data_IF_944232530232
#
_entry.id   IF_944232530232
#
_cell.length_a   1.000
_cell.length_b   1.000
_cell.length_c   1.000
_cell.angle_alpha   90.00
_cell.angle_beta   90.00
_cell.angle_gamma   90.00
#
_symmetry.space_group_name_H-M   'P 1'
#
loop_
_entity.id
_entity.type
_entity.pdbx_description
1 polymer ?
#
# COMPACT_ATOMS: atom_id res chain seq x y z
N UNK A 1 -12.34 9.29 -4.73
CA UNK A 1 -10.87 8.84 -5.18
C UNK A 1 -10.75 7.60 -5.56
N UNK A 2 -10.23 7.36 -6.99
CA UNK A 2 -10.29 6.07 -7.44
C UNK A 2 -8.99 5.93 -7.20
N UNK A 3 -8.90 4.60 -6.91
CA UNK A 3 -7.55 4.00 -6.83
C UNK A 3 -7.49 2.92 -7.49
N UNK A 4 -5.73 2.59 -7.91
CA UNK A 4 -5.72 1.04 -8.77
C UNK A 4 -4.70 0.52 -8.06
N UNK A 5 -5.09 -1.06 -7.86
CA UNK A 5 -3.83 -1.41 -7.14
C UNK A 5 -3.12 -2.23 -8.52
N UNK A 6 -1.65 -2.31 -8.32
CA UNK A 6 -0.69 -2.30 -9.07
C UNK A 6 -0.94 -4.42 -8.68
N UNK A 7 0.43 -5.01 -9.48
CA UNK A 7 0.17 -6.47 -9.17
C UNK A 7 0.98 -6.65 -7.82
N UNK A 8 0.42 -7.72 -7.51
CA UNK A 8 1.32 -8.47 -5.98
C UNK A 8 2.41 -9.03 -6.20
N UNK A 9 3.32 -8.33 -5.16
CA UNK A 9 4.84 -8.53 -5.03
C UNK A 9 5.03 -8.64 -4.06
N UNK A 10 6.11 -9.93 -3.88
CA UNK A 10 6.86 -9.62 -2.22
C UNK A 10 8.17 -8.91 -2.05
N UNK A 11 7.74 -8.43 -1.05
CA UNK A 11 9.09 -7.39 -0.40
C UNK A 11 8.92 -7.78 0.67
N UNK A 12 10.53 -7.59 0.88
CA UNK A 12 11.17 -8.02 2.14
C UNK A 12 11.70 -6.61 2.62
N UNK A 13 10.69 -6.62 3.84
CA UNK A 13 10.79 -5.42 4.60
C UNK A 13 11.27 -5.77 6.05
N UNK A 14 11.69 -4.36 6.74
CA UNK A 14 12.50 -4.33 8.20
C UNK A 14 11.39 -5.56 9.34
N UNK A 15 10.35 -5.85 9.34
CA UNK A 15 9.44 -6.63 9.40
C UNK A 15 9.09 -7.93 9.25
N UNK A 16 9.60 -8.40 8.22
CA UNK A 16 9.59 -9.71 7.30
C UNK A 16 9.29 -9.69 6.28
N UNK A 17 8.96 -10.94 5.09
CA UNK A 17 8.49 -10.73 4.02
C UNK A 17 7.03 -10.48 4.33
N UNK A 18 6.60 -9.59 3.10
CA UNK A 18 4.92 -9.17 2.82
C UNK A 18 4.92 -9.00 1.77
N UNK A 19 3.76 -10.14 0.94
CA UNK A 19 3.19 -9.40 -0.09
C UNK A 19 2.55 -8.21 -0.30
N UNK A 20 2.98 -7.54 -0.72
CA UNK A 20 2.18 -5.87 -1.09
C UNK A 20 2.09 -5.88 -2.53
N UNK A 21 1.27 -4.35 -2.61
CA UNK A 21 0.30 -4.45 -4.00
C UNK A 21 0.74 -2.38 -3.94
N UNK A 22 1.24 -2.10 -5.14
CA UNK A 22 1.19 -0.91 -5.10
C UNK A 22 0.04 0.01 -5.76
N UNK A 23 -0.14 1.02 -4.89
CA UNK A 23 -1.67 1.49 -4.81
C UNK A 23 -1.18 3.37 -5.81
N UNK A 24 -1.81 3.01 -7.12
CA UNK A 24 -1.98 4.34 -7.90
C UNK A 24 -3.51 4.92 -7.74
N UNK A 25 -3.16 6.36 -8.23
CA UNK A 25 -4.01 7.16 -8.38
C UNK A 25 -5.01 6.68 -9.87
N UNK A 26 -5.98 6.46 -10.07
CA UNK A 26 -6.64 6.46 -10.92
C UNK A 26 -6.58 7.71 -12.19
N UNK A 27 -6.54 8.83 -11.17
CA UNK A 27 -6.64 10.08 -12.18
C UNK A 27 -5.60 10.58 -12.50
N UNK A 28 -4.92 10.55 -12.30
CA UNK A 28 -3.18 10.38 -12.69
C UNK A 28 -2.51 9.87 -12.46
N UNK A 29 -2.59 8.62 -12.49
CA UNK A 29 -1.31 7.76 -12.41
C UNK A 29 -0.44 7.97 -11.74
N UNK A 30 -0.16 8.40 -10.48
CA UNK A 30 0.86 8.49 -9.64
C UNK A 30 0.78 7.74 -8.42
N UNK A 31 1.94 6.83 -8.29
CA UNK A 31 2.60 6.03 -7.22
C UNK A 31 2.21 6.92 -5.74
N UNK A 32 0.94 6.40 -5.10
CA UNK A 32 0.13 6.97 -3.85
C UNK A 32 0.97 6.53 -2.50
N UNK A 33 1.79 5.10 -2.95
CA UNK A 33 1.89 3.99 -1.73
C UNK A 33 1.51 2.69 -2.14
N UNK A 34 1.33 1.92 -0.69
CA UNK A 34 1.24 0.35 -1.13
C UNK A 34 0.40 -0.05 -0.12
N UNK A 35 0.33 -1.03 -0.47
CA UNK A 35 -1.03 -2.43 0.48
C UNK A 35 -0.46 -3.22 0.69
N UNK A 36 -0.39 -3.50 1.72
CA UNK A 36 0.10 -4.99 2.53
C UNK A 36 -1.32 -6.40 2.37
N UNK A 37 -0.77 -7.21 1.08
CA UNK A 37 -2.02 -7.92 0.79
C UNK A 37 -1.86 -9.11 1.82
N UNK A 38 -0.57 -9.52 1.84
CA UNK A 38 -0.25 -10.78 2.87
C UNK A 38 1.00 -10.57 3.95
N UNK A 39 1.09 -11.07 5.06
CA UNK A 39 2.09 -11.15 5.94
C UNK A 39 2.54 -12.57 6.24
N UNK A 40 3.90 -12.83 5.87
CA UNK A 40 3.75 -14.54 6.03
C UNK A 40 4.24 -14.53 7.82
N UNK A 41 4.63 -13.85 8.34
CA UNK A 41 4.95 -13.89 9.92
C UNK A 41 3.49 -13.75 10.77
N UNK A 42 2.38 -14.73 11.17
CA UNK A 42 1.68 -14.24 12.06
C UNK A 42 1.69 -13.10 13.19
N UNK A 43 2.45 -12.46 13.70
CA UNK A 43 2.97 -11.11 14.52
C UNK A 43 2.86 -10.07 13.58
N UNK A 44 2.57 -10.14 12.34
CA UNK A 44 2.89 -9.27 11.24
C UNK A 44 1.29 -9.13 10.71
N UNK A 45 0.32 -10.24 10.80
CA UNK A 45 -1.12 -10.54 10.35
C UNK A 45 -1.74 -9.15 9.99
N UNK A 46 -2.00 -8.67 11.26
CA UNK A 46 -2.43 -7.42 11.69
C UNK A 46 -2.35 -6.35 10.39
N UNK A 47 -0.91 -6.01 10.00
CA UNK A 47 -0.91 -5.67 8.89
C UNK A 47 -1.41 -5.94 7.62
N UNK A 48 -1.71 -6.73 7.50
CA UNK A 48 -2.65 -7.35 6.42
C UNK A 48 -3.75 -6.35 6.06
N UNK A 49 -4.18 -6.02 4.79
CA UNK A 49 -4.87 -4.56 4.89
C UNK A 49 -4.83 -3.33 4.92
N UNK A 50 -3.93 -3.33 5.51
CA UNK A 50 -3.49 -1.64 5.34
C UNK A 50 -2.66 -1.47 4.60
N UNK A 51 -3.36 0.46 3.97
CA UNK A 51 -2.59 0.72 3.29
C UNK A 51 -1.50 1.99 3.97
N UNK A 52 -0.11 1.70 3.28
CA UNK A 52 0.99 2.55 3.56
C UNK A 52 1.28 3.76 2.35
N UNK A 53 0.46 4.68 2.88
CA UNK A 53 0.60 5.77 1.66
C UNK A 53 1.69 6.78 1.55
N UNK A 54 2.36 7.45 0.65
CA UNK A 54 3.13 8.31 1.11
C UNK A 54 2.38 9.93 0.94
N UNK A 55 2.87 10.32 2.46
CA UNK A 55 2.17 11.86 2.99
C UNK A 55 2.23 13.01 1.92
N UNK A 56 2.83 12.93 1.25
CA UNK A 56 3.43 14.27 0.35
C UNK A 56 2.26 14.19 -0.89
N UNK A 57 1.45 13.32 -0.82
CA UNK A 57 0.27 12.79 -2.02
C UNK A 57 -0.75 13.03 -1.78
N UNK A 58 -1.41 13.11 -0.63
CA UNK A 58 -2.68 13.08 0.10
C UNK A 58 -2.56 14.41 0.34
N UNK A 59 -3.15 15.30 -0.13
CA UNK A 59 -3.49 16.48 -0.09
C UNK A 59 -4.96 16.10 0.43
N UNK A 60 -5.16 16.51 1.46
CA UNK A 60 -6.63 16.27 2.23
C UNK A 60 -7.09 17.42 2.00
N UNK A 61 -8.23 17.28 0.67
CA UNK A 61 -8.75 17.80 0.53
C UNK A 61 -10.27 18.23 1.87
N UNK A 62 -9.94 18.05 2.49
CA UNK A 62 -10.74 18.96 3.95
C UNK A 62 -11.21 20.58 3.35
N UNK A 63 -12.30 21.08 2.48
CA UNK A 63 -12.30 22.35 2.16
C UNK A 63 -13.04 23.22 3.59
#
# INVERSE_FOLDING_TARGET
MNIILGPKEDRQLITGLHTVADVYCSDCGEELGWKYIKAYEETQKYKEGKCVLEKFKIIKGNG
#
